data_IF_308930590692
#
_entry.id   IF_308930590692
#
_cell.length_a   1.000
_cell.length_b   1.000
_cell.length_c   1.000
_cell.angle_alpha   90.00
_cell.angle_beta   90.00
_cell.angle_gamma   90.00
#
_symmetry.space_group_name_H-M   'P 1'
#
loop_
_entity.id
_entity.type
_entity.pdbx_description
1 polymer ?
#
# COMPACT_ATOMS: atom_id res chain seq x y z
N UNK A 1 15.77 3.04 45.95
CA UNK A 1 16.28 4.12 45.32
C UNK A 1 17.99 3.45 45.08
N UNK A 2 18.21 2.66 43.77
CA UNK A 2 19.42 2.17 42.95
C UNK A 2 19.83 2.93 42.03
N UNK A 3 20.69 4.19 41.98
CA UNK A 3 21.16 4.94 40.66
C UNK A 3 22.22 4.02 40.56
N UNK A 4 22.18 3.17 39.10
CA UNK A 4 22.98 3.04 38.28
C UNK A 4 23.39 3.71 37.54
N UNK A 5 25.01 3.64 37.69
CA UNK A 5 25.80 4.73 36.65
C UNK A 5 26.09 4.33 35.68
N UNK A 6 25.95 5.72 34.78
CA UNK A 6 26.32 5.45 33.61
C UNK A 6 27.89 5.55 33.16
N UNK A 7 28.76 5.15 32.00
CA UNK A 7 29.77 5.19 31.98
C UNK A 7 30.64 5.97 31.60
N UNK A 8 31.63 7.02 31.32
CA UNK A 8 32.31 7.98 31.40
C UNK A 8 32.89 7.88 29.40
N UNK A 9 32.80 8.68 28.72
CA UNK A 9 33.26 8.65 27.47
C UNK A 9 34.42 8.71 27.54
N UNK A 10 35.60 8.75 26.85
CA UNK A 10 36.70 9.38 26.73
C UNK A 10 36.63 10.24 25.81
N UNK A 11 37.06 11.16 26.49
CA UNK A 11 38.04 12.78 25.45
C UNK A 11 39.49 12.44 24.93
N UNK A 12 38.95 13.07 23.50
CA UNK A 12 40.65 12.83 22.70
C UNK A 12 40.43 14.15 22.13
N UNK A 13 41.19 14.66 22.07
CA UNK A 13 42.19 16.34 21.73
C UNK A 13 41.90 16.52 20.10
N UNK A 14 41.98 17.58 19.87
CA UNK A 14 42.14 18.27 18.48
C UNK A 14 43.46 18.21 18.53
N UNK A 15 43.63 18.25 16.81
CA UNK A 15 44.95 18.50 15.94
C UNK A 15 44.47 18.41 14.88
N UNK A 16 44.48 19.73 14.06
CA UNK A 16 44.41 20.25 13.09
C UNK A 16 44.99 19.43 11.94
N UNK A 17 44.67 18.82 11.19
CA UNK A 17 45.42 18.35 9.89
C UNK A 17 44.98 18.08 8.60
N UNK A 18 45.30 18.81 7.80
CA UNK A 18 44.69 19.16 6.25
C UNK A 18 45.03 18.02 5.25
N UNK A 19 43.91 17.20 5.23
CA UNK A 19 44.15 16.37 3.75
C UNK A 19 42.77 16.52 3.02
N UNK A 20 43.13 16.73 1.78
CA UNK A 20 42.02 17.26 0.28
C UNK A 20 42.14 16.15 -0.18
N UNK A 21 41.68 15.04 0.08
CA UNK A 21 41.97 13.62 -0.99
C UNK A 21 40.13 13.37 -1.67
N UNK A 22 40.50 13.29 -2.80
CA UNK A 22 39.44 13.20 -4.47
C UNK A 22 38.28 12.03 -3.60
N UNK A 23 37.00 12.44 -4.23
CA UNK A 23 35.70 11.64 -4.22
C UNK A 23 36.19 10.57 -5.27
N UNK A 24 35.98 9.00 -5.37
CA UNK A 24 35.68 8.01 -6.21
C UNK A 24 34.18 8.02 -7.24
N UNK A 25 35.17 8.61 -8.45
CA UNK A 25 33.87 8.36 -9.26
C UNK A 25 33.69 6.84 -9.90
N UNK A 26 32.53 6.25 -9.23
CA UNK A 26 32.12 4.87 -9.80
C UNK A 26 31.97 4.99 -11.15
N UNK A 27 32.62 4.63 -11.91
CA UNK A 27 32.00 3.99 -13.20
C UNK A 27 30.17 3.20 -13.46
N UNK A 28 29.77 3.39 -13.65
CA UNK A 28 28.51 2.87 -14.19
C UNK A 28 29.07 1.41 -15.34
N UNK A 29 29.69 0.19 -15.66
CA UNK A 29 29.88 -0.50 -16.47
C UNK A 29 28.22 -1.08 -16.46
N UNK A 30 27.55 -1.07 -18.20
CA UNK A 30 26.89 -1.42 -18.88
C UNK A 30 26.31 -3.05 -18.40
N UNK A 31 26.50 -3.47 -17.18
CA UNK A 31 25.86 -4.93 -17.59
C UNK A 31 24.88 -5.46 -18.06
N UNK A 32 24.56 -5.70 -19.38
CA UNK A 32 23.18 -6.12 -20.28
C UNK A 32 23.81 -7.14 -19.33
N UNK A 33 21.52 -7.83 -18.88
CA UNK A 33 21.58 -9.18 -18.38
C UNK A 33 21.19 -9.59 -19.91
N UNK A 34 21.93 -10.63 -20.85
CA UNK A 34 20.97 -11.65 -21.02
C UNK A 34 19.89 -12.57 -20.60
N UNK A 35 18.98 -12.59 -20.62
CA UNK A 35 17.81 -13.53 -20.08
C UNK A 35 17.38 -13.97 -21.89
N UNK A 36 17.60 -15.45 -22.06
CA UNK A 36 17.63 -16.74 -23.21
C UNK A 36 15.95 -16.73 -23.17
N UNK A 37 16.10 -16.31 -24.41
CA UNK A 37 14.30 -16.18 -25.18
C UNK A 37 14.37 -17.77 -25.84
N UNK A 38 13.23 -18.35 -24.87
CA UNK A 38 12.65 -19.34 -25.93
C UNK A 38 11.25 -18.64 -26.47
N UNK A 39 11.27 -18.75 -27.66
CA UNK A 39 10.36 -17.88 -28.80
C UNK A 39 9.16 -18.48 -28.89
N UNK A 40 7.76 -17.55 -28.13
CA UNK A 40 6.66 -17.72 -29.26
C UNK A 40 6.48 -16.10 -29.39
N UNK A 41 6.11 -15.99 -31.00
CA UNK A 41 5.82 -15.02 -31.44
C UNK A 41 4.51 -13.87 -30.29
N UNK A 42 5.03 -12.55 -30.59
CA UNK A 42 4.10 -11.34 -30.08
C UNK A 42 4.66 -10.23 -30.52
N UNK A 43 4.02 -10.24 -32.29
CA UNK A 43 3.72 -9.02 -32.47
C UNK A 43 2.78 -8.03 -31.77
N UNK A 44 2.70 -6.68 -31.74
CA UNK A 44 1.98 -6.38 -31.26
C UNK A 44 2.44 -5.27 -29.55
N UNK A 45 3.50 -6.09 -29.36
CA UNK A 45 3.50 -4.94 -28.01
C UNK A 45 4.24 -3.86 -27.98
N UNK A 46 3.77 -2.31 -28.04
CA UNK A 46 3.81 -1.09 -28.12
C UNK A 46 5.07 -1.23 -26.93
N UNK A 47 6.58 -1.31 -27.04
CA UNK A 47 7.15 -1.19 -25.69
C UNK A 47 7.41 0.06 -25.12
N UNK A 48 6.40 0.27 -23.99
CA UNK A 48 6.47 1.55 -23.05
C UNK A 48 8.00 1.54 -22.61
N UNK A 49 8.67 2.63 -23.23
CA UNK A 49 10.13 2.74 -22.48
C UNK A 49 9.74 2.92 -21.31
N UNK A 50 10.08 1.86 -20.51
CA UNK A 50 10.36 2.51 -18.95
C UNK A 50 11.24 3.47 -18.48
N UNK A 51 11.47 4.70 -18.06
CA UNK A 51 12.61 5.82 -17.65
C UNK A 51 13.70 4.82 -16.34
N UNK A 52 14.67 5.30 -17.48
CA UNK A 52 16.11 4.74 -17.15
C UNK A 52 15.94 4.23 -15.88
N UNK A 53 15.75 4.82 -14.54
CA UNK A 53 15.87 5.04 -13.35
C UNK A 53 14.70 4.19 -12.72
N UNK A 54 13.80 3.68 -13.07
CA UNK A 54 12.93 3.10 -12.40
C UNK A 54 13.28 1.81 -11.36
N UNK A 55 14.42 1.34 -11.92
CA UNK A 55 15.55 0.22 -11.20
C UNK A 55 15.86 0.75 -9.56
N UNK A 56 16.36 1.99 -10.22
CA UNK A 56 17.39 2.50 -9.25
C UNK A 56 15.76 3.36 -8.51
N UNK A 57 15.19 3.94 -8.13
CA UNK A 57 14.36 4.22 -7.45
C UNK A 57 13.67 2.74 -6.41
N UNK A 58 13.14 2.14 -7.17
CA UNK A 58 12.83 0.79 -6.80
C UNK A 58 13.68 0.64 -5.54
N UNK A 59 15.01 0.72 -5.36
CA UNK A 59 15.94 0.12 -4.86
C UNK A 59 16.44 0.97 -3.63
N UNK A 60 15.66 2.48 -4.39
CA UNK A 60 16.11 3.51 -2.71
C UNK A 60 14.91 3.47 -1.97
N UNK A 61 13.85 3.06 -2.81
CA UNK A 61 12.77 2.75 -1.95
C UNK A 61 12.69 1.62 -1.09
N UNK A 62 13.13 0.47 -1.25
CA UNK A 62 13.82 -0.83 -0.48
C UNK A 62 14.12 -0.39 0.67
N UNK A 63 15.89 0.57 0.21
CA UNK A 63 16.64 0.48 1.25
C UNK A 63 16.04 1.58 2.48
N UNK A 64 15.09 2.57 1.74
CA UNK A 64 13.94 3.41 2.99
C UNK A 64 13.00 2.44 3.72
N UNK A 65 12.97 1.03 3.24
CA UNK A 65 12.03 -0.15 4.29
C UNK A 65 13.14 -0.53 5.67
N UNK A 66 14.55 -0.74 4.65
CA UNK A 66 15.12 -1.56 6.10
C UNK A 66 15.40 -0.40 7.49
N UNK A 67 14.78 0.67 7.46
CA UNK A 67 15.12 1.54 8.51
C UNK A 67 14.09 1.58 9.51
N UNK A 68 12.03 1.43 8.89
CA UNK A 68 11.56 1.51 9.53
C UNK A 68 9.95 0.92 9.13
N UNK A 69 9.33 -0.01 10.10
CA UNK A 69 8.27 -0.52 9.88
C UNK A 69 7.01 0.46 9.64
N UNK A 70 5.81 0.23 9.03
CA UNK A 70 4.58 0.99 8.61
C UNK A 70 3.46 0.02 8.92
N UNK A 71 2.30 1.07 9.31
CA UNK A 71 1.00 0.35 9.61
C UNK A 71 0.60 -0.51 8.30
N UNK A 72 0.87 -0.41 7.62
CA UNK A 72 0.26 -1.31 6.69
C UNK A 72 1.01 -2.78 6.38
N UNK A 73 2.48 -3.05 7.38
CA UNK A 73 3.23 -3.77 7.15
C UNK A 73 1.98 -5.26 7.99
N UNK A 74 1.69 -4.84 9.09
CA UNK A 74 1.16 -5.77 10.14
C UNK A 74 -0.32 -5.10 10.05
N UNK A 75 -0.73 -4.10 9.74
CA UNK A 75 -2.69 -3.98 9.73
C UNK A 75 -2.92 -3.87 8.63
N UNK A 76 -2.30 -3.61 7.59
CA UNK A 76 -2.93 -3.72 5.60
C UNK A 76 -3.96 -4.66 5.65
N UNK A 77 -4.80 -4.38 4.66
CA UNK A 77 -6.27 -5.14 4.52
C UNK A 77 -5.78 -6.71 3.96
N UNK A 78 -4.52 -7.14 3.54
CA UNK A 78 -4.46 -8.43 3.15
C UNK A 78 -3.75 -9.08 4.58
N UNK A 79 -4.18 -8.72 5.96
CA UNK A 79 -3.76 -9.10 7.18
C UNK A 79 -5.00 -9.53 7.93
N UNK A 80 -6.20 -8.53 7.39
CA UNK A 80 -7.50 -8.63 8.11
C UNK A 80 -8.47 -9.14 8.18
N UNK A 81 -8.49 -10.18 6.85
CA UNK A 81 -9.43 -11.53 6.49
C UNK A 81 -8.58 -12.69 7.56
N UNK A 82 -9.70 -13.48 7.96
CA UNK A 82 -9.17 -14.81 8.73
C UNK A 82 -9.48 -15.99 7.46
N UNK A 83 -7.85 -15.65 8.04
CA UNK A 83 -7.64 -17.20 7.01
C UNK A 83 -8.09 -18.59 7.05
N UNK A 84 -8.52 -18.33 8.27
CA UNK A 84 -9.48 -20.08 8.49
C UNK A 84 -10.55 -20.06 8.01
N UNK A 85 -10.86 -18.92 7.65
CA UNK A 85 -12.87 -18.84 7.45
C UNK A 85 -13.17 -19.52 5.45
N UNK A 86 -14.06 -20.09 5.53
CA UNK A 86 -14.06 -20.93 3.96
C UNK A 86 -14.02 -19.40 3.14
N UNK A 87 -13.40 -19.95 1.62
CA UNK A 87 -12.88 -19.21 0.56
C UNK A 87 -13.83 -18.24 0.55
N UNK A 88 -15.48 -18.65 0.40
CA UNK A 88 -16.31 -16.95 0.19
C UNK A 88 -16.18 -15.76 1.12
N UNK A 89 -16.06 -16.89 2.68
CA UNK A 89 -16.09 -16.04 3.49
C UNK A 89 -14.66 -14.67 3.51
N UNK A 90 -13.54 -15.76 3.49
CA UNK A 90 -12.42 -14.82 3.10
C UNK A 90 -11.91 -13.31 2.39
N UNK A 91 -13.02 -14.07 1.12
CA UNK A 91 -12.94 -13.52 -0.26
C UNK A 91 -14.05 -12.01 0.32
N UNK A 92 -14.84 -12.36 1.10
CA UNK A 92 -16.01 -11.31 1.37
C UNK A 92 -14.69 -10.46 2.14
N UNK A 93 -15.12 -10.97 3.73
CA UNK A 93 -13.98 -9.80 4.47
C UNK A 93 -12.89 -9.25 3.69
N UNK A 94 -11.44 -9.60 3.01
CA UNK A 94 -10.72 -9.00 1.98
C UNK A 94 -11.50 -7.51 1.32
N UNK A 95 -13.18 -8.05 0.58
CA UNK A 95 -13.34 -6.75 0.20
C UNK A 95 -13.84 -5.94 1.08
N UNK A 96 -14.41 -6.58 2.66
CA UNK A 96 -14.81 -5.45 3.82
C UNK A 96 -13.63 -4.95 4.27
N UNK A 97 -12.32 -4.96 4.23
CA UNK A 97 -11.17 -3.93 4.60
C UNK A 97 -11.22 -3.29 3.81
N UNK A 98 -10.90 -3.69 2.39
CA UNK A 98 -10.69 -2.52 1.24
C UNK A 98 -11.92 -1.87 1.34
N UNK A 99 -13.34 -1.51 1.28
CA UNK A 99 -14.56 -0.79 1.58
C UNK A 99 -14.08 0.03 2.64
N UNK A 100 -13.54 -0.29 4.01
CA UNK A 100 -13.24 0.10 4.90
C UNK A 100 -11.98 1.33 5.47
N UNK A 101 -10.96 0.83 4.25
CA UNK A 101 -9.71 1.49 4.82
C UNK A 101 -9.57 2.70 3.72
N UNK A 102 -10.99 3.00 2.43
CA UNK A 102 -10.70 4.30 2.04
C UNK A 102 -10.77 5.77 2.73
N UNK A 103 -9.61 6.49 2.85
CA UNK A 103 -9.46 7.70 3.77
C UNK A 103 -9.54 7.26 4.93
N UNK A 104 -9.68 6.52 5.60
CA UNK A 104 -8.87 5.66 7.14
C UNK A 104 -7.50 4.63 7.03
N UNK A 105 -7.53 5.29 8.45
CA UNK A 105 -6.13 5.30 8.71
C UNK A 105 -6.23 3.58 8.62
N UNK A 106 -5.14 2.49 8.59
CA UNK A 106 -4.86 1.63 8.88
C UNK A 106 -5.31 0.73 10.23
N UNK A 107 -4.81 1.51 11.25
CA UNK A 107 -5.26 0.73 12.79
C UNK A 107 -6.63 1.20 12.96
N UNK A 108 -7.52 2.31 12.20
CA UNK A 108 -8.78 2.36 12.27
C UNK A 108 -9.29 1.43 11.63
N UNK A 109 -8.69 0.65 10.53
CA UNK A 109 -9.94 0.08 9.65
C UNK A 109 -9.42 -1.35 10.56
N UNK A 110 -8.23 -1.68 10.64
CA UNK A 110 -8.16 -3.01 11.68
C UNK A 110 -8.61 -3.01 12.95
N UNK A 111 -8.62 -2.14 13.47
CA UNK A 111 -9.60 -2.27 15.13
C UNK A 111 -11.41 -2.54 14.24
N UNK A 112 -11.83 -2.07 13.05
CA UNK A 112 -13.27 -2.09 12.68
C UNK A 112 -13.57 -3.86 11.99
N UNK A 113 -12.42 -4.03 11.38
CA UNK A 113 -12.50 -5.48 10.87
C UNK A 113 -12.36 -6.36 12.23
N UNK A 114 -11.74 -6.30 13.13
CA UNK A 114 -11.60 -7.63 14.19
C UNK A 114 -13.42 -7.30 15.18
N UNK A 115 -13.47 -5.95 15.04
CA UNK A 115 -15.08 -5.84 15.75
C UNK A 115 -15.90 -6.24 14.95
N UNK A 116 -16.14 -6.02 13.54
CA UNK A 116 -16.63 -6.86 12.10
C UNK A 116 -16.84 -8.44 13.08
N UNK A 117 -15.73 -8.88 12.80
CA UNK A 117 -15.57 -10.38 12.66
C UNK A 117 -16.13 -11.10 14.25
N UNK A 118 -15.93 -10.36 14.98
CA UNK A 118 -16.31 -10.69 16.56
C UNK A 118 -18.13 -10.88 16.19
N UNK A 119 -18.57 -9.66 15.08
CA UNK A 119 -20.26 -10.05 15.31
C UNK A 119 -20.70 -10.98 13.98
N UNK A 120 -19.54 -11.78 13.67
CA UNK A 120 -19.77 -12.54 12.41
C UNK A 120 -19.42 -11.73 10.80
N UNK A 121 -18.83 -11.02 10.26
CA UNK A 121 -18.51 -11.04 9.23
C UNK A 121 -18.38 -11.84 8.09
N UNK A 122 -20.25 -12.19 7.69
CA UNK A 122 -20.15 -12.95 6.36
C UNK A 122 -21.27 -12.20 6.04
N UNK A 123 -21.85 -12.53 4.20
CA UNK A 123 -22.72 -11.70 3.65
C UNK A 123 -23.95 -12.40 4.27
N UNK A 124 -24.78 -13.28 4.68
CA UNK A 124 -25.89 -13.53 5.73
C UNK A 124 -25.83 -12.49 6.58
N UNK A 125 -25.11 -12.44 7.58
CA UNK A 125 -24.86 -11.64 9.04
C UNK A 125 -24.73 -10.73 8.73
N UNK A 126 -24.08 -9.59 7.53
CA UNK A 126 -24.01 -8.72 7.22
C UNK A 126 -25.67 -8.09 6.99
N UNK A 127 -26.44 -8.81 6.50
CA UNK A 127 -27.91 -8.49 5.80
C UNK A 127 -28.47 -8.42 6.71
N UNK A 128 -28.52 -9.33 7.85
CA UNK A 128 -29.27 -8.96 8.97
C UNK A 128 -29.13 -8.23 9.81
N UNK A 129 -27.38 -7.87 9.95
CA UNK A 129 -27.24 -6.47 11.08
C UNK A 129 -27.61 -5.00 10.46
N UNK A 130 -28.56 -4.69 11.89
CA UNK A 130 -29.47 -3.30 11.79
C UNK A 130 -28.25 -2.18 11.50
N UNK A 131 -28.71 -1.47 10.33
CA UNK A 131 -28.04 -0.73 9.59
C UNK A 131 -27.49 0.38 10.71
N UNK A 132 -28.09 1.22 11.98
CA UNK A 132 -28.05 1.81 13.08
C UNK A 132 -26.14 1.33 13.55
N UNK A 133 -26.54 -0.31 14.21
CA UNK A 133 -25.55 -0.73 14.64
C UNK A 133 -24.15 -1.31 13.91
N UNK A 134 -24.69 -1.80 12.62
CA UNK A 134 -23.65 -1.36 11.45
C UNK A 134 -22.48 -0.43 11.86
N UNK A 135 -23.42 0.84 11.62
CA UNK A 135 -22.81 1.69 11.63
C UNK A 135 -21.96 2.30 12.88
N UNK A 136 -22.60 2.05 13.79
CA UNK A 136 -21.82 2.33 15.46
C UNK A 136 -20.38 1.52 15.44
N UNK A 137 -21.17 0.07 15.13
CA UNK A 137 -19.41 -1.43 14.61
C UNK A 137 -18.22 -0.36 14.23
N UNK A 138 -19.01 0.12 13.02
CA UNK A 138 -17.74 0.59 12.17
C UNK A 138 -17.05 2.45 12.79
N UNK A 139 -17.37 2.64 13.88
CA UNK A 139 -17.11 4.04 14.23
C UNK A 139 -15.85 3.57 15.26
N UNK A 140 -14.77 4.40 14.54
CA UNK A 140 -14.42 5.67 14.31
C UNK A 140 -13.93 5.81 12.57
N UNK A 141 -14.55 4.55 12.06
CA UNK A 141 -14.16 4.89 10.54
C UNK A 141 -14.35 5.70 9.78
N UNK A 142 -14.06 6.40 8.83
CA UNK A 142 -14.08 7.85 8.15
C UNK A 142 -15.02 7.24 7.40
N UNK A 143 -16.16 8.37 7.27
CA UNK A 143 -17.71 8.45 6.76
C UNK A 143 -18.15 6.93 6.87
N UNK A 144 -18.12 6.11 8.44
CA UNK A 144 -18.83 4.97 8.86
C UNK A 144 -19.99 4.86 8.43
N UNK A 145 -20.96 5.78 8.29
CA UNK A 145 -22.49 5.70 8.15
C UNK A 145 -22.45 4.93 6.87
N UNK A 146 -21.96 6.44 5.78
CA UNK A 146 -21.76 5.80 4.22
C UNK A 146 -21.55 4.89 3.78
N UNK A 147 -20.34 3.85 4.32
CA UNK A 147 -19.70 2.83 4.58
C UNK A 147 -21.06 1.79 4.92
N UNK A 148 -21.43 1.70 5.93
CA UNK A 148 -22.06 0.58 6.14
C UNK A 148 -23.48 0.45 5.32
N UNK A 149 -24.30 1.58 4.66
CA UNK A 149 -24.92 1.33 4.07
C UNK A 149 -24.08 0.86 2.39
N UNK A 150 -23.05 0.89 2.27
CA UNK A 150 -22.17 0.78 0.88
C UNK A 150 -22.33 -1.32 1.31
N UNK A 151 -21.98 -1.37 2.41
CA UNK A 151 -21.51 -2.72 2.66
C UNK A 151 -22.62 -3.68 2.95
N UNK A 152 -24.30 -3.35 3.52
CA UNK A 152 -25.03 -3.98 3.72
C UNK A 152 -25.81 -3.88 2.24
N UNK A 153 -25.69 -2.96 0.85
CA UNK A 153 -26.41 -2.82 -0.21
C UNK A 153 -25.26 -4.03 -0.69
N UNK A 154 -24.14 -3.82 -0.76
CA UNK A 154 -23.10 -5.05 -1.51
C UNK A 154 -23.38 -6.62 -0.98
N UNK A 155 -23.47 -6.50 0.40
CA UNK A 155 -23.77 -8.26 0.49
C UNK A 155 -25.52 -8.46 0.05
N UNK A 156 -26.31 -7.41 -0.34
CA UNK A 156 -27.59 -8.11 -0.50
C UNK A 156 -27.45 -8.38 -2.48
N UNK A 157 -26.68 -7.56 -2.74
CA UNK A 157 -25.99 -7.52 -4.27
C UNK A 157 -25.05 -9.11 -4.54
N UNK A 158 -24.47 -9.39 -3.56
CA UNK A 158 -23.69 -10.55 -3.77
C UNK A 158 -25.26 -11.49 -3.60
N UNK A 159 -25.25 -11.73 -2.98
CA UNK A 159 -26.32 -12.57 -2.65
C UNK A 159 -27.21 -13.19 -3.64
N UNK A 160 -27.88 -11.99 -4.10
CA UNK A 160 -28.84 -12.01 -5.44
C UNK A 160 -27.90 -12.32 -6.65
N UNK A 161 -27.33 -11.62 -6.83
CA UNK A 161 -26.80 -11.73 -8.23
C UNK A 161 -25.46 -12.61 -8.56
N UNK A 162 -24.08 -13.22 -7.33
CA UNK A 162 -23.14 -13.17 -7.35
C UNK A 162 -23.00 -14.76 -6.45
N UNK A 163 -24.28 -15.50 -5.82
CA UNK A 163 -24.28 -16.61 -5.38
C UNK A 163 -23.90 -16.62 -4.07
N UNK A 164 -23.84 -15.50 -3.16
CA UNK A 164 -23.16 -15.55 -1.71
C UNK A 164 -21.70 -15.20 -1.74
N UNK A 165 -21.08 -15.09 -3.50
CA UNK A 165 -19.16 -14.39 -3.37
C UNK A 165 -19.15 -13.64 -4.24
N UNK A 166 -17.79 -12.55 -3.86
CA UNK A 166 -17.60 -11.65 -4.53
C UNK A 166 -17.33 -11.89 -5.91
N UNK A 167 -17.43 -11.19 -6.89
CA UNK A 167 -17.62 -11.41 -8.18
C UNK A 167 -15.59 -11.78 -8.69
N UNK A 168 -15.31 -12.29 -9.60
CA UNK A 168 -13.79 -12.70 -9.32
C UNK A 168 -13.52 -11.91 -11.18
N UNK A 169 -14.10 -10.86 -11.40
CA UNK A 169 -13.67 -10.12 -12.01
C UNK A 169 -13.71 -8.32 -11.92
N UNK A 170 -13.01 -7.61 -12.81
CA UNK A 170 -12.58 -6.45 -12.22
C UNK A 170 -14.37 -5.86 -12.95
N UNK A 171 -14.54 -5.83 -14.04
CA UNK A 171 -16.16 -5.43 -13.91
C UNK A 171 -17.30 -5.59 -12.96
N UNK A 172 -17.49 -6.47 -12.20
CA UNK A 172 -17.94 -7.70 -11.76
C UNK A 172 -17.64 -6.53 -10.36
N UNK A 173 -16.36 -6.24 -9.59
CA UNK A 173 -16.41 -5.68 -8.45
C UNK A 173 -16.45 -4.31 -8.56
N UNK A 174 -15.98 -3.38 -10.27
CA UNK A 174 -16.41 -2.30 -9.69
C UNK A 174 -18.13 -1.77 -9.82
N UNK A 175 -18.84 -2.97 -10.01
CA UNK A 175 -20.50 -2.51 -10.37
C UNK A 175 -20.23 -2.58 -8.98
N UNK A 176 -20.17 -3.31 -7.80
CA UNK A 176 -20.35 -2.92 -6.56
C UNK A 176 -20.24 -1.19 -5.90
N UNK A 177 -20.93 -0.88 -5.27
CA UNK A 177 -21.07 0.11 -4.27
C UNK A 177 -19.83 0.84 -3.66
N UNK A 178 -19.14 1.85 -4.04
CA UNK A 178 -18.00 2.30 -3.21
C UNK A 178 -16.77 1.77 -3.62
N UNK A 179 -16.72 0.76 -4.63
CA UNK A 179 -15.58 0.04 -5.24
C UNK A 179 -15.09 0.55 -6.57
N UNK A 180 -14.39 1.17 -6.32
CA UNK A 180 -13.18 1.44 -7.67
C UNK A 180 -12.38 0.46 -8.43
N UNK A 181 -11.54 1.26 -9.27
CA UNK A 181 -10.56 0.09 -9.95
C UNK A 181 -9.91 0.03 -9.12
N UNK A 182 -8.99 0.61 -8.47
CA UNK A 182 -8.36 0.15 -7.45
C UNK A 182 -8.69 -0.65 -6.44
N UNK A 183 -9.41 -0.60 -5.79
CA UNK A 183 -9.99 -1.59 -5.03
C UNK A 183 -10.25 -2.76 -4.91
N UNK A 184 -10.95 -2.80 -7.16
CA UNK A 184 -11.07 -4.40 -7.47
C UNK A 184 -9.30 -4.87 -7.67
N UNK A 185 -8.49 -4.28 -8.36
CA UNK A 185 -6.91 -4.77 -8.38
C UNK A 185 -6.58 -5.48 -7.22
N UNK A 186 -6.87 -5.10 -5.64
CA UNK A 186 -6.43 -5.08 -4.82
C UNK A 186 -7.33 -6.16 -4.55
N UNK A 187 -8.44 -6.25 -4.50
CA UNK A 187 -9.53 -7.55 -3.77
C UNK A 187 -9.17 -8.32 -5.03
N UNK A 188 -8.82 -8.57 -6.64
CA UNK A 188 -8.38 -9.37 -7.43
C UNK A 188 -6.77 -9.81 -6.52
N UNK A 189 -5.81 -8.90 -6.35
CA UNK A 189 -4.80 -9.86 -6.26
C UNK A 189 -4.79 -10.40 -4.88
N UNK A 190 -5.60 -10.11 -3.58
CA UNK A 190 -5.53 -10.23 -1.84
C UNK A 190 -6.70 -11.75 -2.18
N UNK A 191 -7.73 -11.51 -2.74
CA UNK A 191 -8.84 -12.00 -2.66
C UNK A 191 -8.63 -13.98 -3.53
N UNK A 192 -8.22 -13.17 -4.47
CA UNK A 192 -8.13 -14.69 -6.29
C UNK A 192 -6.70 -14.66 -6.12
N UNK A 193 -5.75 -13.98 -5.97
CA UNK A 193 -3.90 -14.50 -6.12
C UNK A 193 -4.03 -13.96 -7.75
N UNK A 194 -5.00 -13.05 -8.00
CA UNK A 194 -4.97 -12.40 -9.65
C UNK A 194 -4.10 -11.05 -9.39
N UNK A 195 -3.22 -10.45 -10.93
CA UNK A 195 -2.82 -9.51 -11.28
C UNK A 195 -3.24 -8.79 -12.20
N UNK A 196 -4.52 -8.41 -12.34
CA UNK A 196 -5.05 -7.60 -13.11
C UNK A 196 -5.13 -6.18 -13.33
N UNK A 197 -3.95 -5.31 -12.59
CA UNK A 197 -3.19 -3.78 -12.70
C UNK A 197 -2.81 -3.47 -11.24
N UNK A 198 -2.76 -2.11 -11.23
CA UNK A 198 -1.79 -1.57 -10.25
C UNK A 198 -2.85 -0.90 -9.71
N UNK A 199 -3.10 -0.59 -8.33
CA UNK A 199 -3.69 0.04 -7.56
C UNK A 199 -3.26 1.53 -7.08
N UNK A 200 -3.14 2.05 -7.76
CA UNK A 200 -2.87 3.57 -8.01
C UNK A 200 -3.99 4.38 -7.83
N UNK A 201 -3.76 5.45 -6.53
CA UNK A 201 -4.58 6.24 -6.05
C UNK A 201 -3.66 7.85 -6.71
N UNK A 202 -4.16 8.02 -7.81
CA UNK A 202 -4.23 9.10 -8.55
C UNK A 202 -5.07 9.29 -10.15
N UNK A 203 -6.05 10.23 -10.30
CA UNK A 203 -6.63 10.35 -11.54
C UNK A 203 -6.08 10.58 -13.00
N UNK A 204 -4.84 10.07 -13.04
CA UNK A 204 -4.03 9.62 -14.48
C UNK A 204 -3.62 8.25 -14.64
N UNK A 205 -4.50 7.82 -15.13
CA UNK A 205 -4.58 6.15 -15.67
C UNK A 205 -3.35 5.74 -15.99
N UNK A 206 -2.98 6.85 -16.52
CA UNK A 206 -1.19 6.32 -17.54
C UNK A 206 -0.16 6.64 -16.83
N UNK A 207 0.53 6.01 -15.99
CA UNK A 207 1.89 5.33 -15.92
C UNK A 207 2.38 4.26 -15.29
N UNK A 208 3.16 3.23 -15.28
CA UNK A 208 3.84 2.34 -15.32
C UNK A 208 3.25 0.91 -14.85
N UNK A 209 2.96 0.18 -15.74
CA UNK A 209 2.61 -0.91 -15.64
C UNK A 209 3.32 -2.11 -15.45
N UNK A 210 4.81 -1.85 -15.23
CA UNK A 210 5.07 -3.00 -14.93
C UNK A 210 6.02 -3.15 -13.69
N UNK A 211 5.91 -2.99 -12.56
CA UNK A 211 6.65 -3.27 -10.92
C UNK A 211 5.60 -4.17 -10.07
N UNK A 212 4.67 -5.18 -10.63
CA UNK A 212 3.88 -5.40 -9.91
C UNK A 212 4.50 -6.55 -8.71
N UNK A 213 3.50 -6.41 -7.59
CA UNK A 213 3.58 -7.04 -6.02
C UNK A 213 4.61 -5.95 -5.07
N UNK A 214 5.69 -5.72 -5.58
CA UNK A 214 6.30 -5.05 -4.70
C UNK A 214 6.21 -3.64 -4.78
N UNK A 215 5.72 -2.81 -5.44
CA UNK A 215 5.30 -1.37 -5.66
C UNK A 215 4.77 -1.09 -4.76
N UNK A 216 3.11 -1.63 -4.78
CA UNK A 216 2.08 -0.95 -3.80
C UNK A 216 2.71 -1.19 -2.63
N UNK A 217 2.77 -1.87 -1.87
CA UNK A 217 3.12 -2.20 -0.58
C UNK A 217 4.37 -0.85 -0.45
N UNK A 218 5.14 -1.04 -1.07
CA UNK A 218 6.29 -0.06 -0.64
C UNK A 218 5.98 1.53 -0.99
N UNK A 219 5.26 1.65 -1.93
CA UNK A 219 4.62 2.89 -2.44
C UNK A 219 3.78 3.42 -1.56
N UNK A 220 3.26 2.33 -0.68
CA UNK A 220 2.24 2.88 0.16
C UNK A 220 2.88 3.11 1.54
N UNK A 221 3.96 2.57 1.88
CA UNK A 221 4.69 2.62 3.01
C UNK A 221 5.77 3.87 2.88
N UNK A 222 6.10 4.18 1.65
CA UNK A 222 6.96 5.54 1.13
C UNK A 222 5.52 6.64 1.86
N UNK A 223 4.42 6.44 1.13
CA UNK A 223 3.54 7.40 1.17
C UNK A 223 3.19 7.95 2.42
N UNK A 224 3.39 7.02 3.51
CA UNK A 224 3.03 6.88 5.01
C UNK A 224 4.24 7.29 6.18
N UNK A 225 5.41 7.50 5.86
CA UNK A 225 6.11 7.51 6.20
C UNK A 225 7.47 8.90 5.93
N UNK A 226 7.66 8.94 4.79
CA UNK A 226 8.36 10.15 3.73
C UNK A 226 7.82 10.93 3.20
N UNK A 227 6.82 10.34 2.16
CA UNK A 227 6.18 11.33 1.01
C UNK A 227 4.99 11.57 1.60
N UNK A 228 4.70 12.67 2.94
CA UNK A 228 3.32 12.63 3.09
C UNK A 228 2.60 12.98 2.57
N UNK A 229 1.33 13.31 2.67
CA UNK A 229 0.21 14.56 1.77
C UNK A 229 0.60 15.71 2.26
N UNK A 230 1.17 16.10 3.71
CA UNK A 230 1.37 17.20 4.15
C UNK A 230 2.68 17.28 5.20
N UNK A 231 3.41 18.47 4.92
CA UNK A 231 4.99 18.25 5.30
C UNK A 231 5.95 16.56 5.06
N UNK A 232 6.10 16.69 3.51
CA UNK A 232 6.70 15.51 3.53
C UNK A 232 8.33 15.77 4.15
N UNK A 233 8.91 14.49 4.22
CA UNK A 233 10.29 14.43 4.93
C UNK A 233 11.15 14.67 3.94
N UNK A 234 11.01 15.33 3.01
CA UNK A 234 12.22 15.37 1.81
C UNK A 234 13.72 15.98 2.01
N UNK A 235 14.55 15.75 3.63
CA UNK A 235 15.42 16.16 3.54
C UNK A 235 15.81 15.18 3.65
N UNK A 236 15.57 13.82 4.60
CA UNK A 236 15.64 12.30 4.78
C UNK A 236 15.46 11.04 3.44
N UNK A 237 14.31 11.61 2.31
CA UNK A 237 14.12 10.69 1.11
C UNK A 237 15.11 10.77 0.46
N UNK A 238 16.06 9.24 -0.01
CA UNK A 238 17.23 9.41 -0.64
C UNK A 238 16.48 9.49 -1.98
N UNK A 239 14.90 9.73 -2.58
CA UNK A 239 14.56 10.27 -3.73
C UNK A 239 15.00 11.59 -4.17
N UNK A 240 15.65 12.42 -3.20
CA UNK A 240 15.27 14.08 -2.64
C UNK A 240 15.89 14.64 -4.53
N UNK A 241 16.98 13.85 -5.08
CA UNK A 241 17.74 14.93 -6.22
C UNK A 241 17.50 13.91 -7.61
N UNK A 242 16.40 12.79 -7.55
CA UNK A 242 15.33 12.96 -9.24
C UNK A 242 14.36 12.86 -8.67
N UNK A 243 13.69 13.49 -7.51
CA UNK A 243 11.97 13.33 -7.28
C UNK A 243 11.65 14.93 -8.24
N UNK A 244 10.81 14.75 -8.88
CA UNK A 244 9.91 15.79 -9.89
C UNK A 244 9.31 16.98 -9.08
N UNK A 245 8.79 16.53 -7.92
CA UNK A 245 7.87 17.46 -7.01
C UNK A 245 8.90 18.95 -6.43
N UNK A 246 8.57 19.97 -6.96
CA UNK A 246 8.87 21.54 -7.12
C UNK A 246 8.69 21.95 -5.69
N UNK A 247 7.85 21.62 -4.86
CA UNK A 247 7.61 21.81 -3.32
C UNK A 247 9.14 21.07 -2.51
N UNK A 248 9.56 20.22 -3.10
CA UNK A 248 10.59 19.95 -2.12
C UNK A 248 11.57 20.29 -1.64
N UNK A 249 12.07 21.85 -2.69
CA UNK A 249 12.81 23.14 -2.31
C UNK A 249 12.81 23.33 -1.20
N UNK A 250 11.54 23.97 -1.13
CA UNK A 250 11.01 24.71 0.39
C UNK A 250 11.01 23.91 1.76
N UNK A 251 10.82 22.48 1.28
CA UNK A 251 11.44 21.43 2.83
C UNK A 251 12.42 21.48 3.17
N UNK A 252 13.36 21.12 1.91
CA UNK A 252 14.75 21.09 2.21
C UNK A 252 15.60 22.48 2.85
N UNK A 253 15.12 23.24 2.97
CA UNK A 253 15.10 24.76 3.42
C UNK A 253 14.93 24.92 5.21
N UNK A 254 14.01 24.00 5.01
CA UNK A 254 13.46 24.14 6.94
C UNK A 254 14.28 23.59 7.82
N UNK A 255 15.37 23.52 7.72
CA UNK A 255 16.45 22.75 8.94
C UNK A 255 16.56 23.61 9.64
#
# INVERSE_FOLDING_TARGET
>A
MTKSKRPVSPSIDGSSSNYAEKQPKLMIEQTSLVVKKEVMDIEDFECIILPSNIAVHLNLLEKMREIKDAPVDTMGCHKLADSLADPKTYRFQVLVALMLSSQTRDQVTAAAMERLRFHGCTIPKIIEFPLPELAQTLCPVGFYKRKADFLKRTAIILKEKFNGDIPDTMDGLCSLPGVGSKMANLAMQIAFDRIEGIGVDTHDEDSAQELLELSEQVACRFGQQVCLPVGPKCSGCLLKDSCPWPGKVKQLKKK
#
